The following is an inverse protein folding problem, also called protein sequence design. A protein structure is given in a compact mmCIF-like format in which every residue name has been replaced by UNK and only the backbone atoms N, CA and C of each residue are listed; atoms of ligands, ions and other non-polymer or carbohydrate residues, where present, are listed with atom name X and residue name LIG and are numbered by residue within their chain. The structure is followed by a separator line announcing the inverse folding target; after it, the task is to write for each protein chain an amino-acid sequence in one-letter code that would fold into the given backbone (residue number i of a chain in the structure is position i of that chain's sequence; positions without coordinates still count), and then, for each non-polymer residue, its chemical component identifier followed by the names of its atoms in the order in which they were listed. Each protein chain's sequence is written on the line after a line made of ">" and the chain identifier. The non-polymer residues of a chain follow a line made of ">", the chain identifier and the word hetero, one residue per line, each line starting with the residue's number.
data_IF_448240561491
#
_entry.id   IF_448240561491
#
_cell.length_a   1.000
_cell.length_b   1.000
_cell.length_c   1.000
_cell.angle_alpha   90.00
_cell.angle_beta   90.00
_cell.angle_gamma   90.00
#
_symmetry.space_group_name_H-M   'P 1'
#
loop_
_entity.id
_entity.type
_entity.pdbx_description
1 polymer ?
#
# COMPACT_ATOMS: atom_id res chain seq x y z
N UNK A 1 -5.49 9.28 37.25
CA UNK A 1 -4.39 9.79 36.75
C UNK A 1 -3.33 8.41 36.56
N UNK A 2 -3.30 7.86 34.87
CA UNK A 2 -2.26 7.47 34.35
C UNK A 2 -1.57 8.33 33.20
N UNK A 3 -0.32 8.74 33.50
CA UNK A 3 0.98 9.29 32.89
C UNK A 3 0.90 9.04 31.47
N UNK A 4 0.50 10.08 30.51
CA UNK A 4 0.83 10.35 29.31
C UNK A 4 2.70 10.37 29.26
N UNK A 5 3.14 9.50 28.28
CA UNK A 5 4.35 9.30 28.20
C UNK A 5 3.92 10.41 27.02
N UNK A 6 5.44 11.37 26.91
CA UNK A 6 5.46 12.51 26.15
C UNK A 6 5.69 12.33 24.74
N UNK A 7 5.01 12.40 23.77
CA UNK A 7 5.12 12.44 21.98
C UNK A 7 6.62 13.12 21.48
N UNK A 8 7.33 13.57 22.58
CA UNK A 8 8.75 13.94 22.49
C UNK A 8 9.73 13.15 21.66
N UNK A 9 10.34 11.79 21.75
CA UNK A 9 11.25 10.79 21.82
C UNK A 9 11.07 10.24 20.57
N UNK A 10 9.80 10.36 19.95
CA UNK A 10 9.59 9.61 18.58
C UNK A 10 9.81 10.78 17.57
N UNK A 11 10.17 12.19 17.90
CA UNK A 11 10.25 13.27 17.62
C UNK A 11 11.92 13.49 16.58
N UNK A 12 12.76 13.13 17.43
CA UNK A 12 14.01 13.14 17.10
C UNK A 12 14.71 12.55 16.15
N UNK A 13 14.35 11.39 15.73
CA UNK A 13 14.52 9.91 14.85
C UNK A 13 14.22 10.63 13.34
N UNK A 14 12.88 10.93 13.74
CA UNK A 14 12.21 11.41 11.95
C UNK A 14 12.48 12.23 11.36
N UNK A 15 13.07 13.23 12.46
CA UNK A 15 13.37 14.85 12.07
C UNK A 15 14.80 14.53 11.30
N UNK A 16 15.52 13.63 11.85
CA UNK A 16 16.83 13.66 10.60
C UNK A 16 17.05 12.83 9.25
N UNK A 17 15.67 12.18 9.21
CA UNK A 17 15.69 11.84 7.65
C UNK A 17 14.97 13.05 7.09
N UNK A 18 14.61 14.05 7.54
CA UNK A 18 13.66 14.96 6.71
C UNK A 18 14.27 16.31 5.81
N UNK A 19 16.12 16.21 6.07
CA UNK A 19 17.06 16.91 5.87
C UNK A 19 17.44 16.74 4.37
N UNK A 20 17.17 15.69 3.51
CA UNK A 20 18.22 15.67 2.70
C UNK A 20 18.17 15.27 1.26
N UNK A 21 16.59 15.58 0.75
CA UNK A 21 16.11 15.63 -0.19
C UNK A 21 15.72 16.85 -1.13
N UNK A 22 17.32 16.59 -2.28
CA UNK A 22 16.50 17.73 -3.40
C UNK A 22 17.31 16.77 -5.23
N UNK A 23 16.42 16.19 -6.15
CA UNK A 23 16.70 16.07 -7.17
C UNK A 23 15.50 15.98 -7.99
N UNK A 24 15.34 16.20 -9.15
CA UNK A 24 13.93 15.65 -10.17
C UNK A 24 14.44 15.35 -11.32
N UNK A 25 13.68 14.59 -11.91
CA UNK A 25 13.93 13.99 -13.65
C UNK A 25 12.81 14.36 -14.26
N UNK A 26 12.96 13.69 -15.70
CA UNK A 26 12.06 14.30 -16.88
C UNK A 26 10.69 13.73 -17.00
N UNK A 27 9.81 13.72 -17.68
CA UNK A 27 8.32 13.02 -16.95
C UNK A 27 7.34 12.49 -17.58
N UNK A 28 7.27 12.88 -18.70
CA UNK A 28 6.24 12.53 -19.65
C UNK A 28 5.69 11.14 -20.71
N UNK A 29 6.87 9.77 -20.43
CA UNK A 29 6.03 8.77 -20.97
C UNK A 29 5.96 7.65 -19.31
N UNK A 30 6.47 7.89 -18.42
CA UNK A 30 6.10 7.25 -16.93
C UNK A 30 4.64 7.47 -16.62
N UNK A 31 4.38 8.88 -16.90
CA UNK A 31 2.76 9.23 -16.09
C UNK A 31 1.77 8.70 -16.84
N UNK A 32 2.04 8.43 -18.52
CA UNK A 32 1.17 7.84 -19.04
C UNK A 32 0.93 6.59 -18.27
N UNK A 33 1.71 5.81 -18.37
CA UNK A 33 1.73 4.10 -17.88
C UNK A 33 1.44 4.21 -16.41
N UNK A 34 2.03 5.36 -15.60
CA UNK A 34 1.56 5.65 -14.23
C UNK A 34 -0.38 5.44 -14.06
N UNK A 35 -0.58 6.34 -15.23
CA UNK A 35 -2.46 6.50 -15.58
C UNK A 35 -3.20 5.70 -15.39
N UNK A 36 -2.33 4.46 -16.44
CA UNK A 36 -3.28 3.18 -16.59
C UNK A 36 -3.54 2.65 -15.55
N UNK A 37 -1.94 1.99 -14.65
CA UNK A 37 -1.97 1.15 -13.31
C UNK A 37 -3.11 1.76 -12.49
N UNK A 38 -3.20 2.95 -12.39
CA UNK A 38 -4.15 3.93 -11.24
C UNK A 38 -5.35 3.39 -12.21
N UNK A 39 -5.46 3.86 -13.31
CA UNK A 39 -7.07 2.97 -13.58
C UNK A 39 -7.08 1.88 -13.84
N UNK A 40 -6.68 1.05 -13.86
CA UNK A 40 -6.80 -0.68 -13.70
C UNK A 40 -7.12 -1.04 -12.29
N UNK A 41 -6.27 -0.31 -11.14
CA UNK A 41 -6.41 -1.16 -10.21
C UNK A 41 -7.45 -0.26 -9.48
N UNK A 42 -7.76 0.86 -9.26
CA UNK A 42 -8.82 1.28 -8.58
C UNK A 42 -10.50 0.96 -8.74
N UNK A 43 -10.68 -0.18 -9.73
CA UNK A 43 -11.88 -0.80 -10.30
C UNK A 43 -11.59 -2.06 -9.38
N UNK A 44 -10.49 -3.02 -9.58
CA UNK A 44 -10.34 -4.49 -9.12
C UNK A 44 -10.17 -4.31 -7.41
N UNK A 45 -9.46 -3.25 -6.86
CA UNK A 45 -9.81 -2.94 -5.55
C UNK A 45 -10.57 -3.33 -4.89
N UNK A 46 -11.75 -2.44 -5.54
CA UNK A 46 -13.26 -2.64 -4.63
C UNK A 46 -13.76 -3.98 -4.71
N UNK A 47 -13.90 -4.57 -5.77
CA UNK A 47 -13.88 -6.01 -5.55
C UNK A 47 -13.27 -6.94 -4.88
N UNK A 48 -11.98 -6.75 -4.78
CA UNK A 48 -11.29 -7.63 -3.65
C UNK A 48 -11.71 -7.24 -2.14
N UNK A 49 -12.12 -6.40 -1.62
CA UNK A 49 -12.53 -5.13 -0.76
C UNK A 49 -13.69 -5.88 -0.19
N UNK A 50 -14.87 -5.83 -1.39
CA UNK A 50 -16.03 -6.60 -1.58
C UNK A 50 -15.86 -8.16 -0.99
N UNK A 51 -14.80 -9.11 -1.13
CA UNK A 51 -14.59 -10.27 -1.41
C UNK A 51 -14.42 -10.42 0.61
N UNK A 52 -12.84 -9.44 0.43
CA UNK A 52 -12.05 -9.71 2.20
C UNK A 52 -13.33 -9.51 3.27
N UNK A 53 -14.33 -8.01 3.08
CA UNK A 53 -14.48 -7.99 4.12
C UNK A 53 -16.25 -7.76 4.17
N UNK A 54 -16.26 -8.97 3.67
CA UNK A 54 -18.05 -8.95 3.38
C UNK A 54 -18.28 -9.07 4.64
N UNK A 55 -20.19 -8.89 4.81
CA UNK A 55 -20.75 -7.76 4.18
C UNK A 55 -20.42 -6.51 4.10
N UNK A 56 -19.56 -5.81 3.10
CA UNK A 56 -19.23 -4.12 3.34
C UNK A 56 -20.75 -3.78 3.45
N UNK A 57 -20.59 -2.64 4.38
CA UNK A 57 -22.16 -1.55 4.63
C UNK A 57 -21.58 0.28 4.56
N UNK A 58 -22.12 0.93 3.97
CA UNK A 58 -22.43 0.47 2.97
C UNK A 58 -21.59 0.08 1.90
N UNK A 59 -22.25 -0.36 0.47
CA UNK A 59 -21.35 -1.00 -0.86
C UNK A 59 -20.62 -0.16 -1.15
N UNK A 60 -19.16 -0.18 -1.82
CA UNK A 60 -18.60 0.99 -2.50
C UNK A 60 -18.99 0.28 -4.05
N UNK A 61 -19.00 1.29 -4.34
CA UNK A 61 -19.23 0.96 -5.88
C UNK A 61 -17.73 1.12 -7.07
N UNK A 62 -17.92 0.63 -8.01
CA UNK A 62 -16.51 0.05 -8.44
C UNK A 62 -16.07 0.94 -9.38
N UNK A 63 -17.07 1.72 -9.57
CA UNK A 63 -16.68 2.87 -10.77
C UNK A 63 -16.27 4.18 -10.40
N UNK A 64 -16.78 4.61 -9.53
CA UNK A 64 -16.70 6.05 -8.36
C UNK A 64 -15.99 5.68 -7.40
N UNK A 65 -15.25 6.76 -6.59
CA UNK A 65 -14.45 6.69 -5.40
C UNK A 65 -14.94 7.70 -4.24
N UNK A 66 -16.01 8.23 -4.67
CA UNK A 66 -16.62 9.33 -3.78
C UNK A 66 -16.92 8.98 -2.35
N UNK A 67 -17.24 8.18 -2.56
CA UNK A 67 -17.13 7.20 -0.74
C UNK A 67 -15.82 6.09 -0.35
N UNK A 68 -15.07 6.26 -1.27
CA UNK A 68 -13.84 5.93 -0.73
C UNK A 68 -12.81 6.34 0.14
N UNK A 69 -11.71 6.04 0.65
CA UNK A 69 -11.24 6.95 1.43
C UNK A 69 -11.56 7.19 2.91
N UNK A 70 -11.44 8.25 3.65
CA UNK A 70 -12.02 8.65 5.29
C UNK A 70 -13.25 8.39 5.57
N UNK A 71 -14.19 8.78 4.16
CA UNK A 71 -15.48 8.47 4.29
C UNK A 71 -16.11 6.70 4.13
N UNK A 72 -15.55 6.18 3.39
CA UNK A 72 -16.09 4.61 4.52
C UNK A 72 -15.12 3.46 5.61
N UNK A 73 -15.66 3.12 6.14
CA UNK A 73 -14.96 2.41 7.21
C UNK A 73 -14.16 1.39 6.98
N UNK A 74 -13.86 0.70 5.81
CA UNK A 74 -12.69 -0.48 5.56
C UNK A 74 -12.00 0.52 4.90
N UNK A 75 -12.34 1.32 4.11
CA UNK A 75 -11.10 1.75 3.14
C UNK A 75 -10.52 3.14 3.83
N UNK A 76 -11.34 3.60 4.93
CA UNK A 76 -10.48 4.86 6.22
C UNK A 76 -9.66 3.99 7.18
N UNK A 77 -10.05 2.34 7.56
CA UNK A 77 -9.34 1.35 8.37
C UNK A 77 -7.61 1.47 7.69
N UNK A 78 -7.71 1.11 6.54
CA UNK A 78 -6.88 0.26 5.77
C UNK A 78 -5.74 2.15 5.24
N UNK A 79 -6.57 2.86 4.91
CA UNK A 79 -5.46 4.16 5.27
C UNK A 79 -4.92 4.81 5.90
N UNK A 80 -5.60 4.33 7.03
CA UNK A 80 -5.30 4.97 8.23
C UNK A 80 -3.94 4.93 8.90
N UNK A 81 -3.22 5.99 9.55
CA UNK A 81 -1.73 5.54 10.13
C UNK A 81 -2.01 4.92 11.11
N UNK A 82 -1.17 3.59 11.26
CA UNK A 82 -1.70 2.64 12.23
C UNK A 82 -0.60 3.48 13.85
N UNK A 83 -0.47 4.63 14.24
CA UNK A 83 -0.29 5.02 15.13
C UNK A 83 -1.82 5.63 15.84
N UNK A 84 -2.68 5.53 14.60
CA UNK A 84 -4.12 6.06 15.36
C UNK A 84 -5.09 4.89 15.40
N UNK A 85 -5.68 5.13 16.68
CA UNK A 85 -7.13 4.00 16.92
C UNK A 85 -7.92 4.23 16.00
N UNK A 86 -8.84 3.87 14.33
CA UNK A 86 -9.74 3.95 13.66
C UNK A 86 -11.15 3.14 14.25
N UNK A 87 -11.09 2.46 15.15
CA UNK A 87 -11.84 2.18 15.97
C UNK A 87 -12.99 3.24 16.55
N UNK A 88 -12.37 4.14 17.36
CA UNK A 88 -12.67 5.27 17.88
C UNK A 88 -12.83 6.28 16.84
N UNK A 89 -14.65 6.86 17.12
CA UNK A 89 -15.37 7.63 16.35
C UNK A 89 -14.60 9.35 16.24
N UNK A 90 -13.61 9.46 17.47
CA UNK A 90 -12.80 11.09 17.84
C UNK A 90 -12.25 10.56 16.49
N UNK A 91 -11.28 9.48 16.04
CA UNK A 91 -10.21 9.15 15.51
C UNK A 91 -11.02 10.11 14.01
N UNK A 92 -11.64 9.09 13.84
CA UNK A 92 -12.65 9.18 12.07
C UNK A 92 -12.94 10.56 11.71
N UNK A 93 -13.83 11.25 13.06
CA UNK A 93 -13.96 12.28 13.15
C UNK A 93 -12.92 13.52 12.78
N UNK A 94 -12.08 13.53 13.47
CA UNK A 94 -10.45 14.35 13.85
C UNK A 94 -9.75 13.87 12.26
N UNK A 95 -9.82 12.80 11.99
CA UNK A 95 -9.12 12.75 10.42
C UNK A 95 -9.88 13.42 8.98
N UNK A 96 -11.23 13.73 9.60
CA UNK A 96 -11.96 13.98 8.01
C UNK A 96 -12.56 14.87 8.39
N UNK A 97 -12.21 15.74 9.96
CA UNK A 97 -11.80 17.54 9.79
C UNK A 97 -10.56 18.00 9.67
N UNK A 98 -9.90 16.92 9.08
CA UNK A 98 -8.42 17.39 9.11
C UNK A 98 -7.78 18.36 9.93
N UNK A 99 -8.14 18.16 11.37
CA UNK A 99 -7.07 18.16 12.74
C UNK A 99 -5.90 18.27 12.72
N UNK A 100 -5.10 19.22 12.54
CA UNK A 100 -4.02 19.28 12.62
C UNK A 100 -3.18 18.54 13.87
N UNK A 101 -3.67 17.59 15.13
CA UNK A 101 -3.76 16.73 15.68
C UNK A 101 -3.34 15.32 15.16
N UNK A 102 -4.47 15.04 13.98
CA UNK A 102 -4.72 13.75 13.55
C UNK A 102 -4.48 14.14 11.95
N UNK A 103 -3.84 14.39 11.18
CA UNK A 103 -3.11 14.90 10.23
C UNK A 103 -2.69 13.31 9.37
N UNK A 104 -3.03 12.73 8.53
CA UNK A 104 -2.88 11.54 7.53
C UNK A 104 -1.96 11.99 6.66
N UNK A 105 -0.51 11.98 7.07
CA UNK A 105 0.93 12.38 6.05
C UNK A 105 1.76 11.07 5.77
N UNK A 106 2.30 11.63 4.91
CA UNK A 106 3.18 10.59 4.24
C UNK A 106 4.31 10.11 4.87
N UNK A 107 4.36 10.21 5.76
CA UNK A 107 5.44 10.11 6.92
C UNK A 107 5.15 9.14 7.94
N UNK A 108 3.66 8.60 7.77
CA UNK A 108 3.22 7.76 8.55
C UNK A 108 2.58 6.37 7.88
N UNK A 109 2.56 5.09 8.74
CA UNK A 109 2.64 3.73 7.71
C UNK A 109 0.88 3.62 7.47
N UNK A 110 0.18 3.86 6.42
CA UNK A 110 -1.22 2.82 6.45
C UNK A 110 -1.25 1.35 6.94
N UNK A 111 -2.54 1.36 7.51
CA UNK A 111 -2.42 -0.11 8.25
C UNK A 111 -2.57 -0.97 6.88
N UNK A 112 -2.77 -0.84 5.66
CA UNK A 112 -2.71 -1.87 4.17
C UNK A 112 -1.57 -1.90 3.93
N UNK A 113 -0.02 -1.43 4.58
CA UNK A 113 1.36 -2.52 4.27
C UNK A 113 1.36 -3.46 5.46
N UNK A 114 0.52 -3.63 6.64
CA UNK A 114 1.04 -4.75 7.24
C UNK A 114 0.11 -5.96 7.27
N UNK A 115 0.58 -6.68 7.77
CA UNK A 115 0.01 -8.01 7.82
C UNK A 115 -1.51 -8.49 8.66
N UNK A 116 -2.20 -8.43 7.68
CA UNK A 116 -3.97 -8.65 8.62
C UNK A 116 -4.05 -7.23 9.05
N UNK A 117 -3.85 -6.19 8.63
CA UNK A 117 -4.10 -4.76 9.05
C UNK A 117 -3.90 -4.64 10.23
N UNK A 118 -2.90 -4.67 11.10
CA UNK A 118 -2.49 -4.84 12.30
C UNK A 118 -0.87 -4.55 12.38
N UNK A 119 -0.90 -3.53 13.80
CA UNK A 119 0.67 -2.98 14.27
C UNK A 119 0.62 -3.55 16.04
N UNK A 120 1.95 -3.55 15.70
CA UNK A 120 2.83 -4.27 17.18
C UNK A 120 3.07 -2.78 17.46
N UNK A 121 2.85 -2.18 18.49
CA UNK A 121 3.51 -0.87 19.16
C UNK A 121 4.83 -1.81 20.08
N UNK A 122 5.52 -2.91 20.26
CA UNK A 122 6.26 -3.52 21.01
C UNK A 122 7.45 -3.56 19.82
N UNK A 123 7.27 -3.72 18.41
CA UNK A 123 7.74 -4.07 17.39
C UNK A 123 7.02 -3.63 16.20
N UNK A 124 7.13 -2.23 15.84
CA UNK A 124 6.58 -1.29 14.93
C UNK A 124 7.02 -1.84 12.87
N UNK A 125 7.61 -2.93 13.39
CA UNK A 125 8.38 -3.35 11.84
C UNK A 125 7.79 -4.46 11.71
N UNK A 126 7.09 -5.10 12.48
CA UNK A 126 6.53 -6.46 12.52
C UNK A 126 5.45 -6.58 11.33
N UNK A 127 5.54 -7.12 10.34
CA UNK A 127 4.48 -7.51 9.35
C UNK A 127 4.46 -6.38 8.35
N UNK A 128 5.27 -5.40 8.54
CA UNK A 128 5.48 -4.19 7.88
C UNK A 128 5.76 -4.59 6.14
N UNK A 129 5.32 -4.32 5.35
CA UNK A 129 5.05 -4.80 3.78
C UNK A 129 4.80 -5.92 3.41
N UNK A 130 3.80 -7.27 4.03
CA UNK A 130 3.22 -8.03 4.53
C UNK A 130 2.10 -8.41 4.05
N UNK A 131 1.15 -7.12 4.06
CA UNK A 131 -0.55 -7.25 3.44
C UNK A 131 -0.46 -8.40 2.28
N UNK A 132 -1.62 -9.07 2.29
CA UNK A 132 -2.17 -10.02 1.48
C UNK A 132 -2.97 -8.88 0.27
N UNK A 133 -3.35 -7.64 0.71
CA UNK A 133 -3.98 -6.18 -0.32
C UNK A 133 -3.00 -6.02 -1.13
N UNK A 134 -1.77 -5.56 -0.32
CA UNK A 134 -0.21 -5.08 -0.90
C UNK A 134 -0.12 -6.30 -1.92
N UNK A 135 0.29 -7.34 -1.78
CA UNK A 135 1.01 -8.27 -2.98
C UNK A 135 -0.37 -8.37 -3.93
N UNK A 136 -1.70 -8.40 -3.69
CA UNK A 136 -2.25 -8.58 -4.53
C UNK A 136 -2.80 -7.54 -5.70
N UNK A 137 -2.03 -6.56 -4.98
CA UNK A 137 -1.81 -4.84 -6.20
C UNK A 137 -0.91 -5.48 -6.93
N UNK A 138 0.22 -5.74 -6.35
CA UNK A 138 1.40 -6.17 -7.09
C UNK A 138 1.52 -6.81 -8.29
N UNK A 139 0.49 -7.96 -7.90
CA UNK A 139 0.89 -9.00 -9.42
C UNK A 139 -0.14 -8.91 -9.93
N UNK A 140 -1.45 -7.60 -9.69
CA UNK A 140 -2.22 -7.05 -10.86
C UNK A 140 -1.51 -6.31 -11.77
N UNK A 141 -0.70 -5.24 -10.77
CA UNK A 141 0.24 -4.25 -11.89
C UNK A 141 1.19 -5.22 -12.60
N UNK A 142 1.85 -5.56 -11.98
CA UNK A 142 3.38 -6.57 -12.84
C UNK A 142 3.27 -7.59 -13.45
N UNK A 143 2.32 -8.87 -13.15
CA UNK A 143 2.27 -9.58 -13.76
C UNK A 143 1.11 -10.04 -14.22
N UNK A 144 0.03 -10.04 -14.19
CA UNK A 144 -1.26 -10.37 -15.20
C UNK A 144 -2.67 -10.11 -13.44
N UNK A 145 -3.86 -9.96 -13.88
CA UNK A 145 -4.86 -10.06 -13.30
C UNK A 145 -5.65 -10.92 -12.76
N UNK A 146 -5.03 -11.79 -13.63
CA UNK A 146 -5.27 -13.35 -13.19
C UNK A 146 -4.29 -14.29 -12.07
N UNK A 147 -3.45 -13.59 -11.85
CA UNK A 147 -2.58 -14.03 -10.67
C UNK A 147 -2.85 -12.99 -9.12
N UNK A 148 -3.61 -12.20 -9.76
CA UNK A 148 -4.04 -11.58 -8.95
C UNK A 148 -4.90 -12.34 -7.45
N UNK A 149 -6.30 -13.32 -8.59
CA UNK A 149 -7.42 -13.84 -8.28
C UNK A 149 -6.54 -14.93 -7.15
N UNK A 150 -5.24 -15.21 -7.60
CA UNK A 150 -4.74 -16.58 -6.50
C UNK A 150 -3.96 -16.10 -4.95
N UNK A 151 -4.93 -15.17 -4.94
CA UNK A 151 -4.15 -14.25 -3.65
C UNK A 151 -5.59 -14.42 -2.55
N UNK A 152 -6.65 -15.63 -2.85
CA UNK A 152 -7.27 -16.08 -2.09
C UNK A 152 -7.04 -17.16 -0.88
N UNK A 153 -7.40 -16.18 0.51
CA UNK A 153 -6.79 -17.01 1.51
C UNK A 153 -6.89 -16.07 2.93
N UNK A 154 -7.22 -16.67 4.69
CA UNK A 154 -7.29 -16.04 5.32
C UNK A 154 -6.23 -15.13 5.70
N UNK A 155 -6.29 -13.59 5.67
CA UNK A 155 -5.49 -12.75 5.90
C UNK A 155 -4.02 -12.44 5.66
N UNK A 156 -2.94 -13.79 5.74
CA UNK A 156 -1.81 -13.84 6.27
C UNK A 156 -0.93 -13.54 5.14
N UNK A 157 -1.65 -13.60 3.82
CA UNK A 157 -0.75 -13.82 2.48
C UNK A 157 0.16 -15.35 2.28
N UNK A 158 0.54 -15.76 2.81
CA UNK A 158 1.24 -17.13 2.69
C UNK A 158 0.12 -18.47 2.29
N UNK A 159 -1.29 -18.32 2.11
CA UNK A 159 -1.69 -19.22 1.19
C UNK A 159 -2.52 -18.73 0.52
N UNK A 160 -2.39 -17.81 -0.32
CA UNK A 160 -1.83 -17.34 -1.77
C UNK A 160 -0.92 -17.44 -2.35
N UNK A 161 0.24 -17.63 -2.19
CA UNK A 161 1.22 -17.74 -2.60
C UNK A 161 1.62 -19.03 -2.84
N UNK A 162 1.20 -20.18 -2.19
CA UNK A 162 1.32 -21.88 -2.86
C UNK A 162 0.17 -22.39 -4.07
N UNK A 163 -0.85 -21.44 -4.22
CA UNK A 163 -1.52 -21.81 -5.22
C UNK A 163 -1.02 -21.06 -6.74
N UNK A 164 -0.10 -20.43 -6.46
CA UNK A 164 0.39 -20.12 -8.02
C UNK A 164 1.10 -21.00 -8.63
N UNK A 165 1.86 -22.21 -8.03
CA UNK A 165 2.89 -23.42 -8.77
C UNK A 165 1.86 -24.31 -9.27
N UNK A 166 0.35 -24.25 -9.19
CA UNK A 166 0.19 -25.41 -10.01
C UNK A 166 -0.82 -24.89 -11.13
N UNK A 167 -0.54 -23.84 -12.21
CA UNK A 167 -0.91 -23.45 -13.31
C UNK A 167 -0.07 -23.08 -14.46
N UNK A 168 0.58 -24.02 -15.04
CA UNK A 168 0.35 -23.90 -16.40
C UNK A 168 -0.43 -24.97 -16.64
N UNK A 169 -1.59 -23.96 -17.58
CA UNK A 169 -1.98 -24.60 -18.80
C UNK A 169 -3.33 -24.32 -18.36
N UNK A 170 -3.79 -23.16 -19.56
CA UNK A 170 -4.83 -23.14 -19.67
C UNK A 170 -5.14 -21.72 -21.06
N UNK A 171 -4.57 -22.16 -22.36
CA UNK A 171 -5.01 -20.96 -23.08
C UNK A 171 -6.56 -20.34 -22.76
N UNK A 172 -7.15 -18.91 -22.72
CA UNK A 172 -8.44 -18.58 -23.40
C UNK A 172 -7.84 -17.03 -23.22
N UNK A 173 -8.20 -16.17 -24.01
CA UNK A 173 -8.12 -14.57 -24.10
C UNK A 173 -6.90 -13.89 -23.56
N UNK A 174 -5.65 -14.65 -23.72
CA UNK A 174 -4.39 -13.81 -23.07
C UNK A 174 -3.80 -12.61 -24.55
N UNK A 175 -4.55 -12.33 -25.23
CA UNK A 175 -3.50 -11.79 -26.60
C UNK A 175 -3.19 -10.70 -26.23
N UNK A 176 -3.48 -9.90 -25.32
CA UNK A 176 -3.29 -8.17 -25.03
C UNK A 176 -2.42 -7.66 -24.24
N UNK A 177 -2.60 -8.46 -22.97
CA UNK A 177 -1.88 -8.59 -21.63
C UNK A 177 -0.40 -9.15 -21.76
N UNK A 178 -0.03 -9.93 -22.14
CA UNK A 178 1.30 -10.62 -22.39
C UNK A 178 2.21 -9.69 -22.71
N UNK A 179 2.11 -8.17 -22.97
CA UNK A 179 2.70 -7.02 -22.89
C UNK A 179 3.78 -6.53 -21.95
N UNK A 180 3.10 -6.33 -20.72
CA UNK A 180 3.35 -5.73 -20.04
C UNK A 180 4.87 -6.47 -19.16
N UNK A 181 4.33 -7.61 -18.43
CA UNK A 181 5.46 -9.12 -18.26
C UNK A 181 6.39 -8.97 -19.17
N UNK A 182 6.42 -8.94 -20.72
CA UNK A 182 7.72 -8.99 -21.01
C UNK A 182 7.94 -7.92 -21.49
N UNK A 183 7.86 -6.75 -21.40
CA UNK A 183 7.83 -5.35 -21.85
C UNK A 183 8.94 -5.00 -20.29
N UNK A 184 8.67 -5.81 -19.62
CA UNK A 184 9.28 -5.31 -18.05
C UNK A 184 10.49 -6.26 -17.78
N UNK A 185 10.08 -7.35 -18.25
CA UNK A 185 11.27 -9.11 -18.03
C UNK A 185 11.36 -9.19 -16.04
N UNK A 186 10.29 -8.76 -15.75
CA UNK A 186 10.74 -8.80 -14.39
C UNK A 186 10.14 -9.90 -13.85
N UNK A 187 11.76 -10.49 -13.37
CA UNK A 187 11.91 -12.09 -13.45
C UNK A 187 12.16 -12.10 -11.67
N UNK A 188 11.92 -11.29 -11.13
CA UNK A 188 12.05 -10.67 -9.43
C UNK A 188 11.65 -9.72 -8.79
N UNK A 189 11.13 -9.81 -7.75
CA UNK A 189 10.05 -8.31 -7.00
C UNK A 189 11.68 -7.32 -6.84
N UNK A 190 11.27 -6.47 -7.30
CA UNK A 190 12.20 -5.49 -6.50
C UNK A 190 11.53 -4.92 -5.71
N UNK A 191 12.44 -3.79 -4.34
CA UNK A 191 12.50 -2.83 -3.32
C UNK A 191 11.36 -1.64 -4.06
N UNK A 192 11.57 -1.35 -5.25
CA UNK A 192 10.88 0.14 -5.65
C UNK A 192 9.57 -0.35 -6.41
N UNK A 193 9.58 -1.67 -6.40
CA UNK A 193 8.29 -1.89 -7.46
C UNK A 193 7.40 -2.03 -6.06
N UNK A 194 7.97 -2.41 -5.58
CA UNK A 194 6.74 -2.59 -3.79
C UNK A 194 6.38 -1.36 -3.57
N UNK A 195 7.75 -0.12 -3.18
CA UNK A 195 7.39 0.92 -3.36
C UNK A 195 6.30 1.98 -4.20
N UNK A 196 6.38 1.49 -5.37
CA UNK A 196 5.46 1.99 -6.29
C UNK A 196 4.09 1.38 -6.02
N UNK A 197 3.97 0.10 -5.72
CA UNK A 197 2.85 -0.58 -5.52
C UNK A 197 1.83 -0.06 -4.29
N UNK A 198 2.55 -0.18 -3.22
CA UNK A 198 2.02 1.13 -2.15
C UNK A 198 1.79 2.42 -2.39
N UNK A 199 2.39 3.33 -2.98
CA UNK A 199 1.45 4.30 -3.51
C UNK A 199 0.37 4.28 -4.55
N UNK A 200 0.12 3.13 -6.07
CA UNK A 200 -0.88 2.71 -6.54
C UNK A 200 -2.28 2.08 -5.76
N UNK A 201 -1.93 1.28 -4.52
CA UNK A 201 -2.74 1.31 -3.61
C UNK A 201 -3.23 2.34 -2.37
N UNK A 202 -2.16 2.81 -2.10
CA UNK A 202 -3.11 4.46 -1.36
C UNK A 202 -4.09 4.98 -2.30
N UNK A 203 -3.34 5.82 -3.25
CA UNK A 203 -4.29 6.36 -4.01
C UNK A 203 -5.52 5.33 -4.66
N UNK A 204 -5.90 4.13 -4.37
CA UNK A 204 -6.50 3.28 -5.14
C UNK A 204 -7.91 3.08 -4.05
N UNK A 205 -7.25 3.36 -2.80
CA UNK A 205 -8.38 3.26 -1.90
C UNK A 205 -8.44 4.98 -0.97
N UNK A 206 -7.84 6.17 -1.84
CA UNK A 206 -8.45 7.41 -1.62
C UNK A 206 -10.14 7.35 -2.06
N UNK A 207 -10.23 8.36 -1.96
CA UNK A 207 -12.30 8.90 -2.58
C UNK A 207 -11.24 10.37 -3.81
N UNK A 208 -9.85 10.09 -4.28
CA UNK A 208 -9.43 11.09 -5.16
C UNK A 208 -9.69 10.08 -6.71
N UNK A 209 -10.08 11.28 -7.78
CA UNK A 209 -10.91 10.73 -8.91
C UNK A 209 -9.70 10.83 -10.07
N UNK A 210 -8.63 11.62 -9.32
CA UNK A 210 -7.40 11.64 -10.40
C UNK A 210 -6.19 11.61 -9.61
N UNK A 211 -4.85 11.18 -10.60
CA UNK A 211 -3.49 11.30 -9.77
C UNK A 211 -3.12 12.98 -9.88
N UNK A 212 -2.38 12.63 -8.21
CA UNK A 212 -1.78 14.25 -8.41
C UNK A 212 -0.87 13.86 -7.61
N UNK A 213 0.27 14.69 -7.43
CA UNK A 213 1.19 14.36 -6.33
C UNK A 213 0.83 14.76 -4.83
N UNK A 214 -0.05 15.64 -4.35
CA UNK A 214 -0.22 15.84 -3.24
C UNK A 214 -2.00 15.79 -3.34
N UNK A 215 -2.47 14.53 -2.32
CA UNK A 215 -3.77 14.62 -1.79
C UNK A 215 -4.05 15.17 -0.73
N UNK A 216 -4.88 16.60 -0.66
CA UNK A 216 -4.68 16.97 0.78
C UNK A 216 -3.62 17.10 1.90
N UNK A 217 -2.66 16.77 2.52
CA UNK A 217 -1.46 16.44 3.67
C UNK A 217 -0.83 14.93 3.21
N UNK A 218 -1.46 14.14 1.79
CA UNK A 218 -0.73 13.55 1.56
C UNK A 218 0.49 13.48 0.34
N UNK A 219 1.23 13.65 0.78
CA UNK A 219 2.31 13.67 -0.69
C UNK A 219 2.65 12.56 -1.40
N UNK A 220 2.86 11.97 -2.39
CA UNK A 220 3.12 11.11 -2.77
C UNK A 220 4.54 10.89 -3.31
N UNK A 221 5.28 12.09 -3.56
CA UNK A 221 7.15 12.55 -3.76
C UNK A 221 7.53 11.52 -2.21
N UNK A 222 6.58 12.14 -1.27
CA UNK A 222 7.12 11.79 0.14
C UNK A 222 7.00 10.58 0.89
N UNK A 223 5.78 9.86 0.10
CA UNK A 223 5.35 8.25 0.82
C UNK A 223 6.33 7.62 -0.26
N UNK A 224 6.68 7.82 -1.21
CA UNK A 224 7.46 7.17 -2.41
C UNK A 224 9.18 7.34 -1.61
N UNK A 225 9.91 7.65 -0.58
CA UNK A 225 10.66 7.58 0.66
C UNK A 225 10.35 5.96 1.48
N UNK A 226 9.36 5.57 0.96
CA UNK A 226 9.36 4.43 1.11
C UNK A 226 10.59 3.29 0.65
N UNK A 227 11.44 3.67 -0.71
CA UNK A 227 12.63 3.41 -1.16
C UNK A 227 13.37 3.78 -0.23
N UNK A 228 13.56 4.61 0.57
CA UNK A 228 14.62 5.08 1.43
C UNK A 228 14.83 3.95 2.47
N UNK A 229 13.40 3.77 2.87
CA UNK A 229 13.08 3.02 4.00
C UNK A 229 14.20 0.98 4.10
N UNK A 230 13.94 0.76 2.33
CA UNK A 230 14.98 0.23 1.79
C UNK A 230 16.29 -0.54 1.64
N UNK A 231 16.57 0.98 1.06
CA UNK A 231 18.12 1.23 0.41
C UNK A 231 18.98 1.79 1.28
N UNK A 232 18.21 2.44 2.59
CA UNK A 232 19.83 3.02 3.15
C UNK A 232 18.81 2.64 4.35
N UNK A 233 18.93 1.67 4.80
CA UNK A 233 18.62 0.41 5.59
C UNK A 233 20.30 0.31 6.84
N UNK A 234 19.85 0.85 8.06
CA UNK A 234 20.77 1.15 9.05
C UNK A 234 21.38 -0.23 9.69
N UNK A 235 22.64 -0.86 9.39
CA UNK A 235 22.62 -1.61 10.26
C UNK A 235 22.98 -3.12 9.53
N UNK A 236 23.24 -4.26 10.35
CA UNK A 236 23.22 -5.45 9.60
C UNK A 236 22.16 -6.34 9.81
N UNK A 237 21.51 -5.87 10.49
CA UNK A 237 20.16 -6.73 11.18
C UNK A 237 18.88 -5.91 10.32
N UNK A 238 19.14 -4.63 10.44
CA UNK A 238 18.03 -3.99 9.22
C UNK A 238 18.15 -4.57 7.63
N UNK A 239 19.43 -4.52 7.21
CA UNK A 239 19.95 -4.99 6.51
C UNK A 239 19.08 -6.55 5.69
N UNK A 240 19.45 -7.50 6.88
CA UNK A 240 18.81 -8.78 6.73
C UNK A 240 17.73 -8.77 6.84
N UNK A 241 16.96 -7.86 7.47
CA UNK A 241 15.00 -7.73 7.76
C UNK A 241 14.97 -7.90 6.03
N UNK A 242 15.49 -6.72 4.95
CA UNK A 242 15.04 -6.36 4.16
C UNK A 242 15.27 -7.32 3.45
N UNK A 243 16.45 -8.07 3.10
CA UNK A 243 17.03 -9.50 2.62
C UNK A 243 15.61 -10.71 2.76
N UNK A 244 15.68 -10.52 3.86
CA UNK A 244 14.05 -11.57 4.21
C UNK A 244 12.69 -11.22 3.63
N UNK A 245 12.66 -10.16 3.48
CA UNK A 245 11.63 -9.49 2.74
C UNK A 245 11.26 -9.61 1.57
N UNK A 246 12.54 -9.22 0.64
CA UNK A 246 12.87 -9.47 -1.04
C UNK A 246 12.12 -11.56 -1.02
N UNK A 247 12.90 -11.94 -0.33
CA UNK A 247 13.15 -13.34 -0.08
C UNK A 247 11.10 -13.58 0.04
N UNK A 248 10.76 -13.14 1.01
CA UNK A 248 9.23 -13.11 1.04
C UNK A 248 9.08 -13.08 -0.10
N UNK A 249 9.00 -11.75 -0.71
CA UNK A 249 8.02 -11.48 -1.96
C UNK A 249 8.30 -12.38 -3.10
N UNK A 250 9.15 -13.10 -3.05
CA UNK A 250 10.33 -13.56 -4.49
C UNK A 250 9.85 -14.99 -4.40
N UNK A 251 8.64 -15.84 -2.89
CA UNK A 251 8.81 -17.06 -3.17
C UNK A 251 7.67 -17.49 -4.32
#
# INVERSE_FOLDING_TARGET
>A
MRTMLPLFVLNDTLQLWSRRLRFSGPVTSADSARGDDTANLKHVVVTWLTKLFHPMDPPLHTTIKDDCGFVHNITGKLLCPVEYTWSLNLTKEKIRDRDPDFLVMAYSWPAFLYTDYTFDSSNIEKGLFHSALLLKAFKHLFTSPSSAKEVEGDGNGANAIMASQRRQTSESNAATRSHMANIIGMKMVTLRSIAYTACQLHFSLSNVNSWWSVDGDFDYYVFYNIVDFFEVAPGIDAQAHIKELLKWWNR
#
